data_IF_974271312949
#
_entry.id   IF_974271312949
#
_cell.length_a   1.000
_cell.length_b   1.000
_cell.length_c   1.000
_cell.angle_alpha   90.00
_cell.angle_beta   90.00
_cell.angle_gamma   90.00
#
_symmetry.space_group_name_H-M   'P 1'
#
loop_
_entity.id
_entity.type
_entity.pdbx_description
1 polymer ?
#
# COMPACT_ATOMS: atom_id res chain seq x y z
N UNK A 1 33.87 7.97 9.75
CA UNK A 1 35.43 7.97 10.58
C UNK A 1 35.52 7.05 11.67
N UNK A 2 34.48 6.72 12.44
CA UNK A 2 34.30 5.55 13.54
C UNK A 2 34.46 4.40 13.09
N UNK A 3 33.86 4.00 12.31
CA UNK A 3 33.96 3.00 10.92
C UNK A 3 35.30 1.99 10.52
N UNK A 4 35.69 3.17 9.72
CA UNK A 4 37.00 3.19 9.02
C UNK A 4 38.23 2.79 10.21
N UNK A 5 38.41 4.17 11.80
CA UNK A 5 39.09 3.38 12.68
C UNK A 5 39.30 2.35 12.88
N UNK A 6 37.83 1.70 13.52
CA UNK A 6 37.80 0.42 14.04
C UNK A 6 38.09 -0.80 12.99
N UNK A 7 38.23 -0.31 11.87
CA UNK A 7 38.35 -1.35 10.53
C UNK A 7 39.87 -1.16 10.62
N UNK A 8 40.68 -0.36 10.86
CA UNK A 8 42.34 -0.25 10.93
C UNK A 8 42.51 -0.92 12.04
N UNK A 9 41.83 -0.70 13.23
CA UNK A 9 42.23 -1.22 14.56
C UNK A 9 42.27 -2.78 14.70
N UNK A 10 41.40 -2.88 14.13
CA UNK A 10 41.31 -4.37 14.62
C UNK A 10 41.67 -5.27 12.98
N UNK A 11 42.32 -4.86 12.20
CA UNK A 11 42.44 -5.55 10.76
C UNK A 11 43.94 -4.76 10.46
N UNK A 12 44.25 -4.24 10.53
CA UNK A 12 45.03 -3.22 9.89
C UNK A 12 45.18 -2.73 8.77
N UNK A 13 45.86 -2.78 7.66
CA UNK A 13 45.96 -2.57 6.24
C UNK A 13 44.97 -3.40 5.64
N UNK A 14 44.65 -4.71 5.85
CA UNK A 14 43.19 -5.03 5.34
C UNK A 14 42.01 -4.77 5.81
N UNK A 15 42.04 -3.97 6.50
CA UNK A 15 41.07 -3.38 7.01
C UNK A 15 40.49 -2.09 5.45
N UNK A 16 41.57 -1.88 5.13
CA UNK A 16 41.15 -0.56 3.76
C UNK A 16 40.44 -1.80 3.07
N UNK A 17 40.35 -2.59 2.86
CA UNK A 17 39.87 -3.36 1.60
C UNK A 17 38.53 -3.86 2.21
N UNK A 18 38.48 -4.38 3.58
CA UNK A 18 37.56 -4.60 4.01
C UNK A 18 36.00 -3.49 3.89
N UNK A 19 36.58 -2.29 4.30
CA UNK A 19 36.32 -0.89 3.93
C UNK A 19 35.71 -0.55 2.80
N UNK A 20 36.44 -0.65 1.86
CA UNK A 20 36.54 -0.92 0.82
C UNK A 20 35.26 -1.72 0.13
N UNK A 21 35.14 -2.70 0.13
CA UNK A 21 34.09 -3.83 -0.05
C UNK A 21 32.77 -3.70 0.69
N UNK A 22 33.01 -3.01 2.03
CA UNK A 22 31.76 -2.56 2.35
C UNK A 22 31.01 -1.15 1.75
N UNK A 23 31.79 -0.55 1.08
CA UNK A 23 31.30 0.85 0.30
C UNK A 23 30.35 0.35 -0.84
N UNK A 24 31.75 -0.10 -1.61
CA UNK A 24 30.93 -0.70 -2.76
C UNK A 24 29.52 -1.79 -2.57
N UNK A 25 29.41 -2.99 -1.28
CA UNK A 25 28.17 -3.60 -1.39
C UNK A 25 27.01 -2.66 -1.43
N UNK A 26 27.47 -1.73 -0.41
CA UNK A 26 25.74 -0.68 -0.05
C UNK A 26 25.10 -0.52 -1.55
N UNK A 27 25.87 0.18 -2.51
CA UNK A 27 25.05 0.65 -3.44
C UNK A 27 25.29 -0.14 -4.93
N UNK A 28 25.87 -1.51 -4.86
CA UNK A 28 25.36 -2.56 -5.86
C UNK A 28 24.10 -3.08 -5.04
N UNK A 29 23.85 -3.50 -3.42
CA UNK A 29 22.99 -4.17 -2.93
C UNK A 29 21.52 -3.40 -2.71
N UNK A 30 21.75 -2.13 -2.21
CA UNK A 30 20.61 -1.20 -2.37
C UNK A 30 20.24 -0.47 -3.89
N UNK A 31 20.62 -0.20 -4.59
CA UNK A 31 20.52 0.91 -5.52
C UNK A 31 20.53 -0.25 -6.97
N UNK A 32 21.50 -1.61 -6.52
CA UNK A 32 21.43 -2.36 -7.75
C UNK A 32 20.29 -3.34 -7.59
N UNK A 33 20.51 -4.41 -6.63
CA UNK A 33 19.66 -5.05 -6.31
C UNK A 33 17.73 -4.60 -5.71
N UNK A 34 18.39 -3.67 -5.14
CA UNK A 34 16.54 -3.77 -4.42
C UNK A 34 15.83 -3.04 -5.31
N UNK A 35 16.96 -1.64 -5.73
CA UNK A 35 15.79 -0.93 -6.58
C UNK A 35 15.57 -1.08 -7.74
N UNK A 36 16.59 -2.25 -8.62
CA UNK A 36 16.21 -3.12 -9.76
C UNK A 36 15.17 -4.30 -9.38
N UNK A 37 15.62 -5.16 -9.00
CA UNK A 37 14.51 -6.28 -8.44
C UNK A 37 13.63 -5.85 -7.64
N UNK A 38 13.13 -5.02 -6.94
CA UNK A 38 12.19 -4.58 -6.27
C UNK A 38 11.12 -3.81 -6.34
N UNK A 39 11.54 -3.36 -7.92
CA UNK A 39 10.96 -2.67 -9.19
C UNK A 39 10.46 -3.54 -9.98
N UNK A 40 10.69 -4.70 -10.07
CA UNK A 40 10.31 -5.38 -11.35
C UNK A 40 10.14 -6.84 -11.16
N UNK A 41 10.24 -7.67 -9.78
CA UNK A 41 9.88 -8.59 -9.90
C UNK A 41 9.16 -8.91 -8.15
N UNK A 42 8.70 -9.67 -7.63
CA UNK A 42 7.84 -10.14 -6.30
C UNK A 42 6.06 -10.21 -6.27
N UNK A 43 5.61 -9.67 -5.13
CA UNK A 43 4.86 -10.07 -4.65
C UNK A 43 4.45 -8.31 -4.18
N UNK A 44 3.22 -7.99 -4.04
CA UNK A 44 2.38 -6.96 -3.82
C UNK A 44 1.50 -6.70 -2.36
N UNK A 45 1.61 -6.18 -1.23
CA UNK A 45 0.52 -6.18 -0.74
C UNK A 45 -0.22 -5.07 -1.07
N UNK A 46 0.46 -3.70 -1.99
CA UNK A 46 -0.80 -2.90 -1.97
C UNK A 46 -0.39 -1.70 -3.05
N UNK A 47 -1.17 -1.80 -3.85
CA UNK A 47 -1.28 -0.71 -5.23
C UNK A 47 -0.79 0.47 -5.07
N UNK A 48 0.68 0.75 -5.51
CA UNK A 48 1.38 2.27 -5.69
C UNK A 48 1.16 2.42 -6.99
N UNK A 49 1.65 4.26 -6.95
CA UNK A 49 1.64 4.45 -8.32
C UNK A 49 3.48 4.23 -8.74
N UNK A 50 3.86 3.08 -8.54
CA UNK A 50 5.13 3.07 -8.94
C UNK A 50 5.31 1.48 -8.57
N UNK A 51 6.29 1.27 -9.24
CA UNK A 51 6.62 -0.51 -9.83
C UNK A 51 7.01 -1.37 -8.68
N UNK A 52 7.21 -1.00 -7.74
CA UNK A 52 7.47 -1.47 -6.30
C UNK A 52 7.16 -2.58 -6.09
N UNK A 53 7.54 -3.52 -5.71
CA UNK A 53 6.97 -4.93 -5.25
C UNK A 53 8.35 -5.82 -3.65
N UNK A 54 7.81 -6.51 -3.39
CA UNK A 54 8.14 -7.04 -1.75
C UNK A 54 8.89 -8.63 -2.87
N UNK A 55 9.79 -8.14 -2.46
CA UNK A 55 10.96 -9.15 -3.19
C UNK A 55 11.11 -10.95 -2.59
N UNK A 56 11.29 -10.80 -1.32
CA UNK A 56 11.18 -12.41 -0.41
C UNK A 56 10.44 -11.38 1.29
N UNK A 57 9.83 -12.48 2.10
CA UNK A 57 8.71 -12.12 2.79
C UNK A 57 10.23 -12.20 4.02
N UNK A 58 11.34 -13.01 3.90
CA UNK A 58 12.41 -13.02 4.44
C UNK A 58 12.79 -11.60 5.64
N UNK A 59 13.19 -10.34 4.77
CA UNK A 59 13.71 -9.30 5.09
C UNK A 59 15.10 -8.71 5.84
N UNK A 60 16.48 -9.96 5.72
CA UNK A 60 17.26 -10.37 6.33
C UNK A 60 18.69 -9.77 5.45
N UNK A 61 18.62 -10.20 4.15
CA UNK A 61 20.02 -9.52 3.59
C UNK A 61 20.16 -7.92 3.37
N UNK A 62 19.31 -7.57 3.56
CA UNK A 62 19.18 -5.78 3.73
C UNK A 62 18.20 -4.94 4.71
N UNK A 63 18.59 -5.85 5.74
CA UNK A 63 17.82 -5.61 6.60
C UNK A 63 16.53 -4.94 6.66
N UNK A 64 15.42 -5.64 5.80
CA UNK A 64 14.19 -5.82 5.48
C UNK A 64 13.76 -4.76 4.46
N UNK A 65 14.57 -4.40 3.74
CA UNK A 65 14.55 -3.44 2.50
C UNK A 65 14.31 -4.61 1.41
N UNK A 66 13.98 -5.78 1.10
CA UNK A 66 13.33 -6.64 0.44
C UNK A 66 12.07 -6.49 0.61
N UNK A 67 11.35 -5.82 1.71
CA UNK A 67 9.53 -5.44 1.64
C UNK A 67 9.35 -3.78 1.14
N UNK A 68 10.02 -3.97 -0.07
CA UNK A 68 10.06 -2.33 -0.76
C UNK A 68 8.56 -1.59 -1.17
N UNK A 69 7.47 -2.98 -1.37
CA UNK A 69 6.51 -2.53 -1.92
C UNK A 69 5.38 -2.00 -0.51
N UNK A 70 6.14 -2.45 0.94
CA UNK A 70 5.36 -1.83 1.86
C UNK A 70 5.93 -0.28 2.46
N UNK A 71 7.65 -0.18 1.89
CA UNK A 71 8.10 0.54 2.31
C UNK A 71 7.94 2.01 1.61
N UNK A 72 7.75 1.65 0.24
CA UNK A 72 6.87 2.77 -0.90
C UNK A 72 5.01 2.79 -0.41
N UNK A 73 4.51 1.64 0.17
CA UNK A 73 2.94 2.20 0.67
C UNK A 73 3.00 3.12 2.02
N UNK A 74 4.07 3.10 2.97
CA UNK A 74 4.08 3.37 4.14
C UNK A 74 5.62 4.18 4.37
N UNK A 75 5.99 4.92 3.19
CA UNK A 75 7.40 5.72 3.48
C UNK A 75 8.20 6.31 4.55
N UNK A 76 7.22 6.47 5.61
CA UNK A 76 7.11 6.99 7.18
C UNK A 76 7.38 6.35 7.90
N UNK A 77 7.00 4.83 8.01
CA UNK A 77 6.87 3.68 8.52
C UNK A 77 8.45 3.40 8.71
N UNK A 78 8.75 3.31 10.59
CA UNK A 78 10.05 2.09 10.90
C UNK A 78 9.61 1.32 10.50
N UNK A 79 8.29 0.94 10.38
CA UNK A 79 8.94 -1.26 10.20
C UNK A 79 8.21 -1.28 8.86
N UNK A 80 8.90 -1.88 8.37
CA UNK A 80 8.55 -2.20 6.30
C UNK A 80 7.79 -3.55 6.72
N UNK A 81 7.72 -4.38 8.00
CA UNK A 81 6.68 -5.43 7.54
C UNK A 81 5.25 -5.10 7.86
N UNK A 82 4.51 -5.76 7.19
CA UNK A 82 3.01 -5.43 7.08
C UNK A 82 2.39 -6.84 7.17
N UNK A 83 2.54 -7.74 6.70
CA UNK A 83 1.83 -9.56 7.10
C UNK A 83 2.96 -10.20 8.41
N UNK A 84 1.87 -10.83 8.98
CA UNK A 84 2.60 -11.60 9.99
C UNK A 84 3.29 -12.51 9.55
N UNK A 85 3.60 -12.88 8.03
CA UNK A 85 4.38 -13.94 7.93
C UNK A 85 5.70 -12.68 7.00
N UNK A 86 5.77 -11.63 6.86
CA UNK A 86 7.14 -10.62 6.74
C UNK A 86 7.56 -10.63 8.38
N UNK A 87 9.01 -11.35 7.90
CA UNK A 87 9.84 -10.75 8.98
C UNK A 87 10.89 -9.89 8.15
N UNK A 88 11.52 -8.78 9.17
CA UNK A 88 11.65 -7.66 9.15
C UNK A 88 12.73 -7.14 10.03
N UNK A 89 14.25 -7.16 9.02
CA UNK A 89 15.56 -7.09 10.38
C UNK A 89 15.93 -5.90 10.74
N UNK A 90 15.29 -4.94 10.09
CA UNK A 90 15.99 -3.64 10.16
C UNK A 90 14.60 -3.26 11.48
N UNK A 91 13.63 -3.79 11.49
CA UNK A 91 12.63 -3.90 12.36
C UNK A 91 13.49 -4.46 14.07
N UNK A 92 14.03 -5.73 13.71
CA UNK A 92 14.57 -5.98 15.06
C UNK A 92 15.56 -5.42 15.69
N UNK A 93 16.27 -4.45 14.89
CA UNK A 93 17.13 -3.66 15.17
C UNK A 93 17.16 -2.43 15.67
N UNK A 94 15.82 -1.85 15.41
CA UNK A 94 15.27 -0.57 15.68
C UNK A 94 14.89 -1.15 17.24
N UNK A 95 14.21 -1.92 17.67
CA UNK A 95 13.84 -2.40 18.45
C UNK A 95 14.98 -2.43 19.88
N UNK A 96 16.03 -3.38 19.45
CA UNK A 96 16.90 -3.49 20.49
C UNK A 96 17.87 -2.04 20.84
N UNK A 97 17.73 -1.43 19.80
CA UNK A 97 17.91 0.26 19.93
C UNK A 97 16.96 0.65 21.01
N UNK A 98 15.71 0.86 20.59
CA UNK A 98 15.19 1.47 21.52
C UNK A 98 15.52 0.93 23.22
N UNK A 99 15.29 -0.48 23.03
CA UNK A 99 15.26 -1.63 23.98
C UNK A 99 16.56 -0.57 25.39
N UNK A 100 17.59 -0.70 24.62
CA UNK A 100 18.89 0.66 25.03
C UNK A 100 18.91 2.06 25.22
N UNK A 101 17.56 2.13 24.63
CA UNK A 101 17.18 4.04 24.87
C UNK A 101 17.97 4.86 23.75
N UNK A 102 18.64 4.16 22.87
CA UNK A 102 19.85 4.55 21.95
C UNK A 102 18.44 5.17 20.20
N UNK A 103 16.87 4.87 20.79
CA UNK A 103 16.12 5.45 19.25
C UNK A 103 15.23 5.33 20.19
N UNK A 104 14.27 6.18 19.29
CA UNK A 104 12.81 6.03 19.35
C UNK A 104 11.84 6.04 18.16
N UNK A 105 11.12 5.05 18.51
CA UNK A 105 10.12 4.71 16.89
C UNK A 105 8.73 5.65 17.21
N UNK A 106 8.95 7.25 16.00
CA UNK A 106 7.84 7.96 16.06
C UNK A 106 7.09 7.44 15.29
N UNK A 107 7.04 6.18 13.79
CA UNK A 107 5.65 6.03 13.10
C UNK A 107 5.92 4.53 12.94
N UNK A 108 5.00 3.76 12.83
CA UNK A 108 4.46 2.70 11.91
C UNK A 108 3.50 3.03 11.34
N UNK A 109 3.76 2.29 10.18
CA UNK A 109 1.97 2.10 9.46
C UNK A 109 0.79 1.39 10.61
N UNK A 110 0.08 2.25 10.29
CA UNK A 110 -1.15 2.06 11.07
C UNK A 110 -2.07 1.26 10.82
N UNK A 111 -2.10 0.15 12.03
CA UNK A 111 -3.34 -1.07 11.53
C UNK A 111 -4.90 -0.24 11.21
N UNK A 112 -5.19 -0.56 10.41
CA UNK A 112 -7.09 -0.12 10.37
C UNK A 112 -7.94 -0.56 11.34
N UNK A 113 -8.57 0.35 12.49
CA UNK A 113 -9.38 -0.28 13.32
C UNK A 113 -10.89 -0.02 12.65
N UNK A 114 -11.49 -0.82 12.94
CA UNK A 114 -12.62 -0.87 12.62
C UNK A 114 -13.82 -1.02 13.07
N UNK A 115 -14.89 -0.24 13.97
CA UNK A 115 -15.59 -0.43 15.60
C UNK A 115 -17.24 -0.85 14.40
N UNK A 116 -17.44 -2.16 14.89
CA UNK A 116 -18.70 -2.44 13.80
C UNK A 116 -20.07 -1.21 14.13
N UNK A 117 -20.23 -0.84 15.82
CA UNK A 117 -21.25 -0.36 16.95
C UNK A 117 -21.29 1.48 15.71
N UNK A 118 -20.01 1.78 15.02
CA UNK A 118 -20.18 3.33 14.63
C UNK A 118 -20.91 3.38 13.40
N UNK A 119 -21.79 3.90 13.53
CA UNK A 119 -22.85 4.51 12.58
C UNK A 119 -22.78 5.76 12.14
N UNK A 120 -22.61 7.10 13.05
CA UNK A 120 -22.04 8.33 12.48
C UNK A 120 -20.68 8.83 11.73
N UNK A 121 -20.54 9.14 10.88
CA UNK A 121 -19.78 9.83 10.06
C UNK A 121 -18.93 11.00 10.73
N UNK A 122 -17.98 11.39 10.94
CA UNK A 122 -17.45 12.43 11.62
C UNK A 122 -16.02 12.79 10.90
N UNK A 123 -15.63 13.81 11.60
CA UNK A 123 -14.12 14.32 11.27
C UNK A 123 -13.19 13.31 11.30
N UNK A 124 -13.25 12.74 12.51
CA UNK A 124 -12.37 11.13 12.92
C UNK A 124 -12.60 10.00 12.19
N UNK A 125 -13.73 9.73 11.50
CA UNK A 125 -13.81 8.76 10.34
C UNK A 125 -12.89 9.02 9.22
N UNK A 126 -13.10 10.61 8.84
CA UNK A 126 -12.66 10.97 7.44
C UNK A 126 -11.02 11.08 7.91
N UNK A 127 -10.59 11.42 8.94
CA UNK A 127 -8.98 11.33 9.44
C UNK A 127 -9.11 9.91 9.21
N UNK A 128 -9.56 8.77 9.72
CA UNK A 128 -9.13 7.30 9.97
C UNK A 128 -8.78 6.65 8.40
N UNK A 129 -9.89 6.95 7.44
CA UNK A 129 -10.21 7.03 6.16
C UNK A 129 -8.94 7.01 5.38
N UNK A 130 -8.24 8.18 5.65
CA UNK A 130 -7.36 9.30 4.83
C UNK A 130 -6.20 8.41 5.32
N UNK A 131 -5.56 8.39 6.93
CA UNK A 131 -4.63 7.27 7.05
C UNK A 131 -4.66 6.51 6.61
N UNK A 132 -5.82 5.55 7.17
CA UNK A 132 -5.36 3.95 6.70
C UNK A 132 -6.07 3.90 5.03
N UNK A 133 -5.58 5.16 4.08
CA UNK A 133 -5.90 5.50 2.64
C UNK A 133 -5.52 3.89 2.03
N UNK A 134 -3.94 3.26 2.03
CA UNK A 134 -3.35 1.84 1.82
C UNK A 134 -4.44 0.48 1.98
N UNK A 135 -4.51 0.83 3.12
CA UNK A 135 -5.65 -0.02 3.98
C UNK A 135 -6.89 0.07 3.01
N UNK A 136 -7.67 1.06 3.22
CA UNK A 136 -8.78 1.26 2.47
C UNK A 136 -9.04 0.78 1.00
N UNK A 137 -7.95 1.12 0.17
CA UNK A 137 -7.76 0.80 -1.36
C UNK A 137 -7.78 -0.91 -1.38
N UNK A 138 -6.77 -1.52 -0.66
CA UNK A 138 -6.76 -2.88 -0.99
C UNK A 138 -7.97 -3.95 -0.38
N UNK A 139 -8.66 -2.99 0.52
CA UNK A 139 -9.97 -3.76 0.82
C UNK A 139 -11.14 -3.61 0.32
N UNK A 140 -11.19 -2.06 -0.83
CA UNK A 140 -11.82 -1.92 -1.80
C UNK A 140 -11.46 -3.08 -3.21
N UNK A 141 -10.08 -3.17 -3.54
CA UNK A 141 -10.20 -4.09 -4.23
C UNK A 141 -10.03 -5.81 -3.62
N UNK A 142 -10.28 -5.75 -2.60
CA UNK A 142 -10.76 -7.27 -2.60
C UNK A 142 -11.89 -7.76 -2.11
N UNK A 143 -12.66 -6.66 -1.84
CA UNK A 143 -14.01 -6.69 -1.50
C UNK A 143 -15.33 -6.42 -2.37
N UNK A 144 -15.21 -5.41 -3.10
CA UNK A 144 -15.41 -4.88 -4.38
C UNK A 144 -15.16 -4.99 -5.67
N UNK A 145 -13.88 -4.51 -6.43
CA UNK A 145 -13.53 -5.06 -7.44
C UNK A 145 -13.58 -6.63 -7.48
N UNK A 146 -12.72 -7.27 -7.03
CA UNK A 146 -13.10 -8.82 -7.52
C UNK A 146 -13.88 -9.45 -7.35
N UNK A 147 -14.76 -9.25 -6.18
CA UNK A 147 -16.29 -10.24 -6.41
C UNK A 147 -16.81 -9.41 -7.53
N UNK A 148 -17.09 -7.97 -7.69
CA UNK A 148 -18.30 -7.57 -9.26
C UNK A 148 -17.03 -8.60 -10.51
N UNK A 149 -15.54 -8.31 -10.40
CA UNK A 149 -15.21 -8.88 -11.66
C UNK A 149 -15.60 -10.30 -11.93
N UNK A 150 -15.32 -10.98 -10.91
CA UNK A 150 -15.90 -12.71 -10.62
C UNK A 150 -17.29 -12.72 -11.54
N UNK A 151 -18.20 -11.72 -10.86
CA UNK A 151 -19.69 -12.23 -11.17
C UNK A 151 -20.00 -11.69 -12.30
N UNK A 152 -19.50 -10.41 -13.33
CA UNK A 152 -19.79 -10.31 -14.50
C UNK A 152 -18.56 -11.28 -15.49
N UNK A 153 -17.60 -12.16 -14.59
CA UNK A 153 -17.01 -12.87 -15.63
C UNK A 153 -17.89 -14.10 -15.74
N UNK A 154 -18.86 -14.27 -14.54
CA UNK A 154 -19.71 -15.40 -14.99
C UNK A 154 -20.64 -14.97 -15.41
N UNK A 155 -21.37 -14.28 -15.96
CA UNK A 155 -22.91 -13.67 -16.65
C UNK A 155 -22.21 -13.65 -17.77
N UNK A 156 -20.80 -13.29 -18.12
CA UNK A 156 -20.58 -12.83 -19.45
C UNK A 156 -20.24 -13.38 -20.42
N UNK A 157 -21.03 -15.31 -20.28
CA UNK A 157 -20.24 -16.36 -21.09
C UNK A 157 -18.75 -16.15 -22.11
N UNK A 158 -17.58 -15.88 -21.42
CA UNK A 158 -16.51 -15.83 -22.20
C UNK A 158 -16.04 -14.53 -22.90
N UNK A 159 -16.98 -13.23 -22.87
CA UNK A 159 -16.94 -12.18 -23.37
C UNK A 159 -15.73 -11.24 -22.17
N UNK A 160 -15.59 -11.73 -21.37
CA UNK A 160 -14.57 -10.86 -20.63
C UNK A 160 -13.40 -12.00 -20.50
N UNK A 161 -12.02 -11.20 -19.83
CA UNK A 161 -11.20 -12.06 -20.13
C UNK A 161 -10.83 -12.00 -18.64
N UNK A 162 -10.18 -12.99 -18.35
CA UNK A 162 -9.20 -13.27 -16.81
C UNK A 162 -8.03 -12.34 -16.73
N UNK A 163 -7.73 -11.95 -17.82
CA UNK A 163 -6.36 -11.04 -18.05
C UNK A 163 -7.39 -9.64 -17.26
N UNK A 164 -8.10 -9.00 -17.61
CA UNK A 164 -9.10 -8.00 -17.26
C UNK A 164 -8.47 -7.57 -15.41
N UNK A 165 -8.41 -8.95 -14.93
CA UNK A 165 -9.02 -8.62 -13.96
C UNK A 165 -7.50 -8.21 -13.47
N UNK A 166 -5.92 -8.50 -13.99
CA UNK A 166 -4.65 -7.62 -13.41
C UNK A 166 -5.04 -5.56 -14.26
N UNK A 167 -6.01 -5.73 -15.26
CA UNK A 167 -5.84 -3.92 -15.59
C UNK A 167 -7.05 -3.47 -14.57
N UNK A 168 -7.76 -3.72 -13.97
CA UNK A 168 -8.65 -3.20 -13.16
C UNK A 168 -8.38 -2.75 -11.95
N UNK A 169 -7.01 -3.48 -11.41
CA UNK A 169 -6.92 -3.43 -9.96
C UNK A 169 -5.40 -2.56 -10.08
N UNK A 170 -4.55 -2.62 -11.43
CA UNK A 170 -3.38 -2.03 -11.61
C UNK A 170 -3.60 -0.51 -11.63
N UNK A 171 -2.82 0.22 -10.77
CA UNK A 171 -2.83 1.89 -11.15
C UNK A 171 -2.33 1.56 -12.68
N UNK A 172 -3.62 3.06 -12.76
CA UNK A 172 -3.40 3.57 -14.63
C UNK A 172 -2.24 4.20 -15.28
N UNK A 173 -1.11 4.66 -14.26
CA UNK A 173 -0.05 5.17 -14.36
C UNK A 173 0.91 4.20 -14.97
N UNK A 174 0.75 2.64 -14.53
CA UNK A 174 1.55 1.76 -14.90
C UNK A 174 1.26 1.12 -15.86
N UNK A 175 -0.05 1.44 -16.78
CA UNK A 175 -0.67 0.57 -17.89
C UNK A 175 0.06 1.55 -18.90
N UNK A 176 0.38 0.66 -19.90
CA UNK A 176 0.75 1.09 -21.58
C UNK A 176 -0.39 1.38 -22.39
N UNK A 177 -0.47 2.41 -23.25
CA UNK A 177 -1.67 2.65 -23.93
C UNK A 177 -2.48 1.33 -24.50
N UNK A 178 -1.87 0.51 -24.60
CA UNK A 178 -2.76 -1.04 -25.62
C UNK A 178 -3.91 -1.22 -24.18
N UNK A 179 -3.21 -1.63 -22.61
CA UNK A 179 -3.66 -1.80 -20.98
C UNK A 179 -4.86 -0.67 -21.14
N UNK A 180 -4.63 0.32 -21.30
CA UNK A 180 -5.16 1.71 -21.42
C UNK A 180 -6.68 1.32 -21.88
N UNK A 181 -6.52 1.35 -23.26
CA UNK A 181 -7.40 1.29 -24.23
C UNK A 181 -8.58 0.01 -24.23
N UNK A 182 -8.00 -1.17 -23.53
CA UNK A 182 -8.46 -2.28 -23.15
C UNK A 182 -9.08 -2.29 -22.09
N UNK A 183 -8.69 -1.29 -21.10
CA UNK A 183 -9.42 -1.56 -20.15
C UNK A 183 -10.42 -0.37 -20.34
N UNK A 184 -10.52 0.89 -20.95
CA UNK A 184 -11.49 1.34 -21.77
C UNK A 184 -13.09 0.75 -22.04
N UNK A 185 -12.78 -0.12 -22.78
CA UNK A 185 -12.90 -1.03 -24.16
C UNK A 185 -14.34 -2.18 -22.88
N UNK A 186 -13.38 -2.57 -21.72
CA UNK A 186 -14.31 -3.03 -20.84
C UNK A 186 -15.25 -2.52 -19.91
N UNK A 187 -14.80 -0.98 -19.49
CA UNK A 187 -15.37 -0.62 -18.50
C UNK A 187 -16.90 -0.50 -19.79
N UNK A 188 -16.91 0.35 -20.65
CA UNK A 188 -17.42 0.96 -21.45
C UNK A 188 -18.92 0.25 -21.73
N UNK A 189 -18.33 -1.60 -22.17
CA UNK A 189 -18.87 -2.15 -22.37
C UNK A 189 -19.75 -3.36 -21.00
N UNK A 190 -19.28 -3.00 -19.60
CA UNK A 190 -19.64 -3.60 -18.45
C UNK A 190 -19.92 -2.21 -17.20
N UNK A 191 -21.56 -1.72 -16.96
CA UNK A 191 -21.76 -0.94 -16.40
C UNK A 191 -21.57 -0.82 -14.93
N UNK A 192 -21.63 -1.92 -14.69
CA UNK A 192 -20.91 -2.91 -12.77
C UNK A 192 -19.67 -2.11 -12.86
N UNK A 193 -18.63 -2.99 -13.66
CA UNK A 193 -17.13 -2.98 -13.60
C UNK A 193 -16.99 -1.15 -13.65
N UNK A 194 -17.63 -0.50 -14.76
CA UNK A 194 -17.09 1.16 -14.76
C UNK A 194 -17.60 1.88 -13.43
N UNK A 195 -19.17 1.50 -12.80
CA UNK A 195 -19.27 1.98 -11.67
C UNK A 195 -18.94 1.77 -10.40
N UNK A 196 -18.06 0.40 -10.51
CA UNK A 196 -16.76 -0.05 -9.15
C UNK A 196 -15.71 0.49 -9.08
N UNK A 197 -15.14 1.45 -10.31
CA UNK A 197 -13.75 1.63 -10.98
C UNK A 197 -14.20 2.80 -10.80
N UNK A 198 -15.23 3.89 -11.60
CA UNK A 198 -15.50 5.43 -10.88
C UNK A 198 -15.75 5.57 -9.42
N UNK A 199 -16.10 5.02 -8.32
CA UNK A 199 -16.01 5.21 -7.03
C UNK A 199 -14.44 5.04 -6.45
N UNK A 200 -13.81 3.64 -7.04
CA UNK A 200 -12.34 3.86 -6.37
C UNK A 200 -11.85 4.76 -6.57
N UNK A 201 -12.00 5.63 -8.42
CA UNK A 201 -11.39 6.74 -8.52
C UNK A 201 -11.41 8.36 -7.96
N UNK A 202 -12.91 8.46 -7.39
CA UNK A 202 -13.32 9.01 -6.26
C UNK A 202 -12.70 9.36 -5.03
N UNK A 203 -12.57 7.99 -4.71
CA UNK A 203 -12.51 8.03 -3.44
C UNK A 203 -10.72 7.98 -3.45
N UNK A 204 -9.81 8.22 -4.46
CA UNK A 204 -8.68 8.44 -4.26
C UNK A 204 -8.27 10.15 -4.87
N UNK A 205 -9.08 10.49 -5.30
CA UNK A 205 -9.53 11.98 -5.01
C UNK A 205 -9.25 12.65 -4.15
N UNK A 206 -10.76 12.56 -2.34
CA UNK A 206 -10.69 12.18 -1.59
C UNK A 206 -9.12 12.42 -1.04
N UNK A 207 -8.07 11.78 -1.54
CA UNK A 207 -6.98 11.65 -0.59
C UNK A 207 -6.04 12.91 -0.94
N UNK A 208 -5.76 13.67 -2.36
CA UNK A 208 -5.37 14.02 -3.06
C UNK A 208 -5.86 15.89 -2.35
N UNK A 209 -6.73 15.71 -1.73
CA UNK A 209 -7.32 16.69 -1.59
C UNK A 209 -6.67 17.96 -0.10
N UNK A 210 -5.14 18.00 -0.01
CA UNK A 210 -4.15 18.59 0.52
C UNK A 210 -4.66 20.53 0.48
N UNK A 211 -5.90 20.78 0.11
CA UNK A 211 -6.63 22.14 -0.59
C UNK A 211 -7.72 21.77 -0.19
N UNK A 212 -8.40 20.97 0.86
CA UNK A 212 -9.79 20.39 0.84
C UNK A 212 -9.88 21.49 2.66
N UNK A 213 -11.52 22.28 2.91
CA UNK A 213 -11.53 22.09 4.06
C UNK A 213 -12.13 20.69 4.93
N UNK A 214 -12.00 20.56 6.06
CA UNK A 214 -12.33 19.27 6.89
C UNK A 214 -13.73 18.96 6.61
N UNK A 215 -14.60 20.30 6.42
CA UNK A 215 -15.82 19.76 6.21
C UNK A 215 -16.50 19.71 4.59
N UNK A 216 -15.62 20.17 4.07
CA UNK A 216 -15.95 19.58 2.58
C UNK A 216 -15.38 18.68 2.48
N UNK A 217 -13.95 17.76 2.73
CA UNK A 217 -13.71 16.07 2.92
C UNK A 217 -15.02 15.42 3.58
N UNK A 218 -15.33 16.00 4.71
CA UNK A 218 -16.38 14.84 5.20
C UNK A 218 -18.16 15.37 4.67
N UNK A 219 -18.15 15.66 3.78
CA UNK A 219 -19.22 16.38 3.01
C UNK A 219 -19.00 15.22 2.09
N UNK A 220 -18.06 15.11 0.74
CA UNK A 220 -17.45 14.14 -0.03
C UNK A 220 -17.54 12.99 0.40
N UNK A 221 -17.14 12.77 1.59
CA UNK A 221 -17.18 11.22 2.31
C UNK A 221 -18.73 10.58 1.81
N UNK A 222 -19.73 11.40 3.12
CA UNK A 222 -21.23 11.50 2.96
C UNK A 222 -21.78 11.44 1.99
N UNK A 223 -21.52 12.03 0.67
CA UNK A 223 -21.97 12.01 -0.74
C UNK A 223 -21.35 10.61 -1.31
N UNK A 224 -19.99 10.14 -0.76
CA UNK A 224 -19.60 9.05 -1.70
C UNK A 224 -20.31 7.90 -1.04
N UNK A 225 -20.45 7.80 0.39
CA UNK A 225 -20.98 6.58 1.02
C UNK A 225 -22.88 6.55 0.41
N UNK A 226 -23.44 7.66 0.47
CA UNK A 226 -24.97 7.75 0.20
C UNK A 226 -24.75 7.29 -1.15
N UNK A 227 -24.26 7.82 -2.24
CA UNK A 227 -24.40 6.96 -3.57
C UNK A 227 -24.03 5.81 -3.69
N UNK A 228 -22.62 5.47 -2.84
CA UNK A 228 -22.36 3.65 -3.49
C UNK A 228 -23.36 2.87 -2.55
N UNK A 229 -24.08 3.38 -1.44
CA UNK A 229 -25.16 2.95 -1.37
C UNK A 229 -26.37 2.33 -1.97
N UNK A 230 -26.71 3.37 -2.97
CA UNK A 230 -27.71 3.41 -4.26
C UNK A 230 -27.22 2.96 -5.38
N UNK A 231 -26.38 2.94 -5.42
CA UNK A 231 -25.64 1.82 -6.60
C UNK A 231 -25.99 0.52 -7.08
N UNK A 232 -27.46 0.31 -6.10
CA UNK A 232 -27.30 -1.41 -6.33
C UNK A 232 -26.78 -2.60 -6.33
N UNK A 233 -25.45 -2.39 -6.55
CA UNK A 233 -24.07 -3.19 -6.28
C UNK A 233 -23.57 -3.39 -5.13
N UNK A 234 -23.77 -4.93 -4.57
CA UNK A 234 -23.87 -5.60 -3.17
C UNK A 234 -23.02 -5.04 -2.37
N UNK A 235 -22.12 -5.60 -3.04
CA UNK A 235 -19.90 -5.51 -2.52
C UNK A 235 -20.03 -3.89 -2.58
N UNK A 236 -20.33 -2.81 -3.12
CA UNK A 236 -19.91 -1.83 -3.10
C UNK A 236 -20.76 -1.27 -1.81
N UNK A 237 -21.99 -1.49 -1.81
CA UNK A 237 -23.19 -1.20 -0.42
C UNK A 237 -22.28 -1.80 0.67
N UNK A 238 -21.73 -2.99 0.61
CA UNK A 238 -21.38 -3.48 2.56
C UNK A 238 -19.96 -2.55 2.64
N UNK A 239 -19.13 -2.42 1.34
CA UNK A 239 -18.55 -1.38 1.40
C UNK A 239 -18.21 -0.46 1.97
N UNK A 240 -19.26 0.51 1.49
CA UNK A 240 -19.89 1.61 2.03
C UNK A 240 -20.25 1.73 3.37
N UNK A 241 -20.48 0.95 3.53
CA UNK A 241 -21.67 0.12 5.49
C UNK A 241 -20.05 -0.04 6.16
N UNK A 242 -19.23 -0.59 5.56
CA UNK A 242 -17.69 -0.83 6.11
C UNK A 242 -16.29 0.62 6.84
N UNK A 243 -16.88 1.37 5.83
CA UNK A 243 -16.09 2.76 5.66
C UNK A 243 -16.48 3.53 7.03
N UNK A 244 -17.97 3.65 7.68
CA UNK A 244 -18.62 4.18 8.39
C UNK A 244 -17.94 3.69 10.44
N UNK A 245 -17.31 2.55 9.96
CA UNK A 245 -16.23 1.33 11.16
C UNK A 245 -15.25 2.02 11.19
N UNK A 246 -14.20 3.01 10.05
CA UNK A 246 -13.07 2.87 10.36
C UNK A 246 -12.72 4.80 11.35
N UNK A 247 -11.99 3.56 12.08
CA UNK A 247 -11.20 4.85 13.54
C UNK A 247 -10.27 5.28 13.35
N UNK A 248 -9.73 5.93 14.08
CA UNK A 248 -8.23 6.01 14.16
C UNK A 248 -7.66 5.25 15.49
N UNK A 249 -6.66 4.40 15.73
CA UNK A 249 -6.30 3.80 16.77
C UNK A 249 -6.48 4.50 17.95
N UNK A 250 -6.60 4.14 19.06
CA UNK A 250 -6.56 4.88 20.06
C UNK A 250 -4.67 5.19 20.12
N UNK A 251 -4.70 6.42 21.17
CA UNK A 251 -3.14 6.54 21.25
C UNK A 251 -2.68 5.89 22.20
N UNK A 252 -1.83 5.01 21.52
CA UNK A 252 -0.72 3.85 22.49
C UNK A 252 0.20 4.52 23.61
#
# INVERSE_FOLDING_TARGET
ILMVVTDLVLFGVPGIIILSIQMLAIPVMAAGVINGLGHHTGYRNFECPDAATNIVPWGIIVAGEELHNNHHAFPSSAKFSIRKWEFDMGWVYIRIFQALGLAEVIRVAPAPEIVPSRKHIDLETVRAVIVNRMHVLRAYTKTVMIPVFKQELQAASGNISRRVKKLLVREPVLLDSQAKSKLREVLENNQALNTVHEFRERLRVLWSGANMSNEKLLQHLKDWIAQAEASRIKALQDFAASLRGYALPAAA
#
